data_IF_825044343937
#
_entry.id   IF_825044343937
#
_cell.length_a   1.000
_cell.length_b   1.000
_cell.length_c   1.000
_cell.angle_alpha   90.00
_cell.angle_beta   90.00
_cell.angle_gamma   90.00
#
_symmetry.space_group_name_H-M   'P 1'
#
loop_
_entity.id
_entity.type
_entity.pdbx_description
1 polymer ?
#
# COMPACT_ATOMS: atom_id res chain seq x y z
N UNK A 1 33.44 17.76 -30.00
CA UNK A 1 32.89 16.69 -30.57
C UNK A 1 31.33 16.43 -30.19
N UNK A 2 30.41 17.21 -31.09
CA UNK A 2 28.93 16.75 -30.56
C UNK A 2 28.38 15.50 -30.88
N UNK A 3 28.13 14.96 -29.42
CA UNK A 3 26.99 13.71 -29.14
C UNK A 3 25.80 14.20 -29.67
N UNK A 4 25.21 14.18 -31.02
CA UNK A 4 23.89 14.08 -30.64
C UNK A 4 23.56 12.66 -31.97
N UNK A 5 23.03 12.26 -30.29
CA UNK A 5 22.05 10.94 -30.69
C UNK A 5 21.21 10.96 -29.56
N UNK A 6 20.07 11.57 -29.60
CA UNK A 6 18.81 11.08 -28.47
C UNK A 6 18.21 10.00 -28.66
N UNK A 7 18.94 8.90 -28.48
CA UNK A 7 18.35 7.23 -27.92
C UNK A 7 16.92 7.89 -27.02
N UNK A 8 16.08 7.14 -28.11
CA UNK A 8 14.54 7.28 -27.08
C UNK A 8 14.44 6.01 -26.73
N UNK A 9 14.47 5.66 -25.82
CA UNK A 9 14.48 4.57 -24.98
C UNK A 9 12.88 4.32 -24.65
N UNK A 10 12.04 3.52 -25.76
CA UNK A 10 11.21 2.76 -25.06
C UNK A 10 10.86 1.72 -24.56
N UNK A 11 10.76 1.46 -23.30
CA UNK A 11 10.65 -0.22 -22.40
C UNK A 11 9.10 -0.31 -22.61
N UNK A 12 8.66 -1.41 -22.95
CA UNK A 12 7.43 -1.76 -22.72
C UNK A 12 7.85 -3.19 -22.16
N UNK A 13 7.02 -3.13 -20.48
CA UNK A 13 7.23 -4.10 -20.18
C UNK A 13 6.47 -5.78 -20.43
N UNK A 14 7.03 -6.41 -20.30
CA UNK A 14 6.53 -7.55 -21.03
C UNK A 14 7.26 -9.15 -20.27
N UNK A 15 6.98 -8.68 -18.83
CA UNK A 15 6.84 -10.16 -18.03
C UNK A 15 5.63 -11.09 -18.13
N UNK A 16 6.34 -12.57 -18.76
CA UNK A 16 5.68 -13.74 -18.68
C UNK A 16 6.00 -14.67 -17.94
N UNK A 17 6.81 -14.46 -17.00
CA UNK A 17 7.53 -15.58 -16.10
C UNK A 17 6.11 -15.63 -15.23
N UNK A 18 6.82 -16.71 -14.34
CA UNK A 18 5.85 -16.91 -12.73
C UNK A 18 5.38 -15.93 -11.88
N UNK A 19 5.21 -15.79 -11.36
CA UNK A 19 5.04 -14.95 -10.25
C UNK A 19 5.66 -15.67 -9.10
N UNK A 20 6.58 -14.48 -8.17
CA UNK A 20 7.52 -15.31 -6.92
C UNK A 20 7.27 -15.08 -5.78
N UNK A 21 6.70 -13.50 -5.63
CA UNK A 21 5.90 -13.12 -4.20
C UNK A 21 4.65 -12.22 -4.38
N UNK A 22 4.45 -12.09 -3.37
CA UNK A 22 3.07 -10.81 -3.30
C UNK A 22 3.85 -9.94 -1.90
N UNK A 23 3.66 -8.92 -2.29
CA UNK A 23 3.69 -8.04 -1.16
C UNK A 23 2.38 -7.55 -0.75
N UNK A 24 1.90 -7.57 0.30
CA UNK A 24 0.72 -6.86 0.78
C UNK A 24 0.45 -5.32 1.39
N UNK A 25 -0.19 -4.67 1.68
CA UNK A 25 -0.28 -3.54 2.53
C UNK A 25 -0.61 -4.00 4.06
N UNK A 26 -1.02 -3.27 5.10
CA UNK A 26 -1.74 -3.64 5.87
C UNK A 26 -2.91 -3.67 6.32
N UNK A 27 -2.82 -1.89 6.79
CA UNK A 27 -4.45 -1.86 6.81
C UNK A 27 -5.43 -2.10 6.07
N UNK A 28 -7.12 -1.50 5.96
CA UNK A 28 -7.72 -2.16 4.58
C UNK A 28 -6.94 -3.00 3.80
N UNK A 29 -6.00 -3.57 3.70
CA UNK A 29 -5.72 -4.78 2.93
C UNK A 29 -5.69 -6.10 3.52
N UNK A 30 -5.01 -6.15 4.94
CA UNK A 30 -5.30 -7.57 5.24
C UNK A 30 -5.56 -7.47 7.07
N UNK A 31 -5.60 -6.58 7.71
CA UNK A 31 -6.15 -6.09 8.34
C UNK A 31 -7.25 -4.95 8.47
N UNK A 32 -7.38 -4.50 9.86
CA UNK A 32 -8.42 -3.05 10.24
C UNK A 32 -9.11 -2.55 8.81
N UNK A 33 -10.76 -2.97 8.69
CA UNK A 33 -11.46 -3.17 8.00
C UNK A 33 -11.47 -1.49 8.00
N UNK A 34 -11.76 -0.79 7.03
CA UNK A 34 -12.17 0.61 6.86
C UNK A 34 -10.71 1.67 7.69
N UNK A 35 -10.09 1.20 7.67
CA UNK A 35 -8.73 2.08 8.64
C UNK A 35 -9.09 3.09 9.80
N UNK A 36 -9.64 1.93 10.55
CA UNK A 36 -10.68 2.97 11.91
C UNK A 36 -9.65 3.00 12.79
N UNK A 37 -8.32 2.58 13.13
CA UNK A 37 -7.97 3.01 14.27
C UNK A 37 -6.93 4.67 14.03
N UNK A 38 -5.95 4.46 12.59
CA UNK A 38 -5.36 5.97 12.66
C UNK A 38 -6.50 6.84 12.56
N UNK A 39 -8.27 6.81 12.01
CA UNK A 39 -8.55 7.93 11.89
C UNK A 39 -9.31 8.46 13.27
N UNK A 40 -10.01 7.60 13.92
CA UNK A 40 -10.42 7.71 15.22
C UNK A 40 -9.11 8.06 16.25
N UNK A 41 -7.74 8.01 16.20
CA UNK A 41 -6.99 9.14 16.79
C UNK A 41 -6.96 10.61 15.74
N UNK A 42 -6.71 10.23 14.54
CA UNK A 42 -6.35 12.29 14.51
C UNK A 42 -7.64 12.98 14.47
N UNK A 43 -8.93 12.67 14.79
CA UNK A 43 -10.04 12.91 15.16
C UNK A 43 -10.16 13.31 16.89
N UNK A 44 -9.15 12.62 17.68
CA UNK A 44 -8.96 12.49 19.06
C UNK A 44 -7.74 13.56 19.36
N UNK A 45 -6.70 13.53 18.57
CA UNK A 45 -5.87 14.55 18.84
C UNK A 45 -6.70 15.55 18.11
N UNK A 46 -7.43 15.75 17.05
CA UNK A 46 -7.82 17.40 16.52
C UNK A 46 -8.39 17.49 17.93
N UNK A 47 -9.05 16.76 18.47
CA UNK A 47 -10.26 17.20 19.71
C UNK A 47 -9.15 17.80 20.87
N UNK A 48 -8.32 17.07 20.78
CA UNK A 48 -7.51 17.87 22.12
C UNK A 48 -6.85 18.95 21.81
N UNK A 49 -6.61 19.76 20.01
CA UNK A 49 -6.49 20.95 20.06
C UNK A 49 -7.25 21.99 19.56
N UNK A 50 -8.86 21.55 20.34
CA UNK A 50 -9.70 22.65 20.30
C UNK A 50 -10.76 22.45 18.94
N UNK A 51 -10.09 21.76 17.83
CA UNK A 51 -10.94 22.01 16.21
C UNK A 51 -11.16 20.43 16.19
N UNK A 52 -12.32 20.04 16.43
CA UNK A 52 -12.79 18.83 16.57
C UNK A 52 -12.78 18.50 14.57
N UNK A 53 -12.22 17.16 14.50
CA UNK A 53 -12.37 16.94 12.60
C UNK A 53 -13.96 15.89 12.55
N UNK A 54 -14.58 15.64 11.54
CA UNK A 54 -15.10 14.89 11.18
C UNK A 54 -14.23 13.48 10.54
N UNK A 55 -14.76 12.25 10.62
CA UNK A 55 -14.14 10.83 9.74
C UNK A 55 -13.56 11.45 8.55
N UNK A 56 -14.51 11.84 8.14
CA UNK A 56 -14.34 11.97 6.62
C UNK A 56 -13.00 13.04 6.37
N UNK A 57 -12.79 13.72 7.22
CA UNK A 57 -12.11 14.90 7.28
C UNK A 57 -10.62 14.03 7.35
N UNK A 58 -11.14 13.10 8.69
CA UNK A 58 -9.75 12.70 9.63
C UNK A 58 -8.95 11.27 8.25
N UNK A 59 -10.09 10.99 6.86
CA UNK A 59 -9.75 10.26 5.85
C UNK A 59 -9.00 10.71 4.69
N UNK A 60 -9.69 12.06 4.33
CA UNK A 60 -8.95 12.61 3.48
C UNK A 60 -7.90 12.22 2.69
N UNK A 61 -6.62 12.20 3.54
CA UNK A 61 -5.36 11.72 2.99
C UNK A 61 -4.55 10.50 3.35
N UNK A 62 -5.66 9.34 3.52
CA UNK A 62 -5.27 8.14 3.74
C UNK A 62 -4.06 7.75 2.88
N UNK A 63 -3.28 6.92 3.22
CA UNK A 63 -1.86 6.47 2.56
C UNK A 63 -0.63 7.71 3.06
N UNK A 64 -0.58 8.63 3.08
CA UNK A 64 0.33 9.17 3.97
C UNK A 64 1.08 8.97 4.73
N UNK A 65 2.55 9.22 5.22
CA UNK A 65 2.67 9.12 6.36
C UNK A 65 2.06 10.36 7.39
N UNK A 66 2.11 9.60 8.73
CA UNK A 66 1.10 10.50 9.73
C UNK A 66 1.30 11.57 10.32
N UNK A 67 2.50 12.37 10.58
CA UNK A 67 2.93 13.58 10.46
C UNK A 67 2.09 14.23 8.98
N UNK A 68 2.63 13.75 7.85
CA UNK A 68 2.12 14.50 6.50
C UNK A 68 0.66 14.61 6.97
N UNK A 69 -0.07 13.30 6.72
CA UNK A 69 -1.12 13.40 6.94
C UNK A 69 -1.65 14.27 8.03
N UNK A 70 -1.54 14.48 9.39
CA UNK A 70 -2.17 15.64 9.92
C UNK A 70 -1.53 16.70 9.47
N UNK A 71 -0.70 17.03 8.77
CA UNK A 71 -0.36 18.54 8.43
C UNK A 71 -1.31 18.69 6.88
N UNK A 72 -1.60 17.95 6.20
CA UNK A 72 -2.27 17.95 5.03
C UNK A 72 -3.83 18.04 5.79
N UNK A 73 -4.22 17.31 6.83
CA UNK A 73 -5.80 17.91 7.54
C UNK A 73 -5.74 19.09 7.86
N UNK A 74 -4.59 20.28 8.25
CA UNK A 74 -4.97 20.81 9.42
C UNK A 74 -5.12 22.09 7.92
N UNK A 75 -4.85 21.57 6.77
CA UNK A 75 -4.50 22.50 5.31
C UNK A 75 -6.02 22.16 4.65
N UNK A 76 -7.18 21.25 5.18
CA UNK A 76 -8.60 21.08 4.37
C UNK A 76 -9.45 22.75 4.94
N UNK A 77 -9.72 23.08 3.62
CA UNK A 77 -10.35 24.59 4.14
C UNK A 77 -11.20 24.69 5.07
N UNK A 78 -12.29 23.58 5.34
CA UNK A 78 -13.07 23.84 6.64
C UNK A 78 -12.65 23.16 8.03
N UNK A 79 -11.75 22.48 7.73
CA UNK A 79 -10.61 22.61 9.32
C UNK A 79 -10.05 23.72 9.50
N UNK A 80 -9.04 24.11 8.48
CA UNK A 80 -8.46 25.24 8.66
C UNK A 80 -8.71 26.90 9.12
N UNK A 81 -10.09 26.97 8.48
CA UNK A 81 -11.09 27.85 9.06
C UNK A 81 -11.36 27.79 10.77
N UNK A 82 -11.67 26.71 11.15
CA UNK A 82 -12.27 26.56 12.79
C UNK A 82 -10.54 26.19 13.35
N UNK A 83 -9.78 25.67 12.77
CA UNK A 83 -8.20 26.21 13.83
C UNK A 83 -7.63 28.10 13.69
N UNK A 84 -7.91 28.80 12.51
CA UNK A 84 -7.92 30.09 12.86
C UNK A 84 -8.85 30.54 13.58
N UNK A 85 -10.19 30.12 13.34
CA UNK A 85 -11.58 30.82 15.13
C UNK A 85 -10.91 30.16 16.29
N UNK A 86 -10.31 29.39 16.56
CA UNK A 86 -10.24 29.13 18.27
C UNK A 86 -8.86 29.38 18.65
N UNK A 87 -7.66 29.61 17.13
CA UNK A 87 -6.25 29.86 17.97
C UNK A 87 -5.80 31.35 17.64
N UNK A 88 -7.07 31.91 16.84
CA UNK A 88 -6.44 33.18 15.97
C UNK A 88 -5.29 33.53 15.22
N UNK A 89 -4.60 32.23 14.84
CA UNK A 89 -3.24 32.16 14.06
C UNK A 89 -3.65 31.09 12.58
N UNK A 90 -2.98 30.95 11.84
CA UNK A 90 -2.43 29.75 11.43
C UNK A 90 -2.21 28.49 11.64
N UNK A 91 -2.40 27.15 11.60
CA UNK A 91 -1.53 26.30 11.97
C UNK A 91 -0.32 25.91 11.36
N UNK A 92 0.56 25.94 12.51
CA UNK A 92 2.14 25.97 11.68
C UNK A 92 2.63 24.49 11.86
N UNK A 93 3.85 24.49 11.51
CA UNK A 93 4.73 22.63 11.87
C UNK A 93 5.27 22.52 12.98
N UNK A 94 5.19 23.40 14.36
CA UNK A 94 4.90 23.29 14.85
C UNK A 94 3.54 22.29 15.97
N UNK A 95 2.78 23.16 15.55
CA UNK A 95 1.47 22.75 15.92
C UNK A 95 1.43 21.04 15.34
N UNK A 96 1.34 20.95 14.12
CA UNK A 96 2.03 19.32 13.46
C UNK A 96 2.30 18.74 14.22
N UNK A 97 3.75 19.26 14.83
CA UNK A 97 4.97 18.36 15.43
C UNK A 97 3.90 17.54 16.95
N UNK A 98 3.35 18.60 17.16
CA UNK A 98 2.88 18.84 18.84
C UNK A 98 1.78 17.42 18.40
N UNK A 99 0.96 17.86 17.78
CA UNK A 99 -0.43 16.81 17.28
C UNK A 99 0.56 15.43 16.84
N UNK A 100 1.45 15.45 16.35
CA UNK A 100 2.10 14.02 15.78
C UNK A 100 2.67 13.39 17.18
N UNK A 101 3.37 13.41 18.18
CA UNK A 101 3.59 13.70 19.19
C UNK A 101 2.43 13.00 20.62
N UNK A 102 1.49 13.66 20.22
CA UNK A 102 0.33 12.75 20.97
C UNK A 102 -0.75 11.60 20.19
N UNK A 103 -0.19 11.78 18.87
CA UNK A 103 -0.97 10.78 17.49
C UNK A 103 -0.31 9.58 18.23
N UNK A 104 1.17 9.17 18.43
CA UNK A 104 2.01 8.03 18.20
C UNK A 104 1.70 7.34 20.02
N UNK A 105 1.64 7.99 20.99
CA UNK A 105 0.98 7.02 22.25
C UNK A 105 -0.40 6.25 21.63
N UNK A 106 -1.24 7.65 21.62
CA UNK A 106 -2.38 7.18 21.49
C UNK A 106 -3.19 5.95 20.55
N UNK A 107 -2.72 6.40 19.15
CA UNK A 107 -2.39 5.36 18.34
C UNK A 107 -1.91 3.77 18.77
N UNK A 108 -0.78 3.74 18.97
CA UNK A 108 -0.19 2.47 19.95
C UNK A 108 -1.14 1.61 20.94
N UNK A 109 -1.89 2.66 21.98
CA UNK A 109 -2.69 2.48 22.89
C UNK A 109 -4.24 1.73 22.27
N UNK A 110 -4.56 2.13 21.32
CA UNK A 110 -5.64 1.53 20.88
C UNK A 110 -5.67 0.50 19.72
N UNK A 111 -4.33 -0.36 19.05
CA UNK A 111 -3.90 -0.19 17.56
C UNK A 111 -4.94 -1.82 17.64
N UNK A 112 -4.70 -2.61 19.13
CA UNK A 112 -4.76 -4.29 19.04
C UNK A 112 -6.79 -4.05 18.73
N UNK A 113 -7.02 -2.94 19.10
CA UNK A 113 -8.69 -3.22 18.95
C UNK A 113 -9.15 -2.74 17.85
N UNK A 114 -8.30 -2.53 16.64
CA UNK A 114 -8.32 -2.64 15.11
C UNK A 114 -7.83 -3.59 14.70
N UNK A 115 -6.58 -4.63 15.24
CA UNK A 115 -5.81 -5.37 14.34
C UNK A 115 -6.68 -6.91 13.91
N UNK A 116 -7.94 -6.88 13.72
CA UNK A 116 -8.30 -7.98 13.16
C UNK A 116 -8.61 -8.14 12.05
N UNK A 117 -7.75 -9.41 11.27
CA UNK A 117 -7.82 -9.37 10.14
C UNK A 117 -8.87 -9.70 9.30
N UNK A 118 -8.67 -9.13 7.96
CA UNK A 118 -10.12 -8.80 6.41
C UNK A 118 -10.13 -10.25 6.53
N UNK A 119 -11.70 -10.73 6.19
CA UNK A 119 -12.14 -12.02 5.93
C UNK A 119 -11.74 -11.97 4.57
N UNK A 120 -11.09 -13.77 4.54
CA UNK A 120 -10.34 -14.11 3.37
C UNK A 120 -9.07 -13.58 3.14
N UNK A 121 -8.61 -12.61 4.25
CA UNK A 121 -7.08 -12.95 4.19
C UNK A 121 -5.57 -13.95 4.66
N UNK A 122 -6.41 -14.83 4.82
CA UNK A 122 -5.35 -16.19 5.64
C UNK A 122 -6.09 -16.81 4.39
N UNK A 123 -6.86 -17.28 3.47
CA UNK A 123 -7.30 -17.97 2.92
C UNK A 123 -6.50 -17.35 1.34
N UNK A 124 -6.29 -16.26 0.97
CA UNK A 124 -5.62 -15.52 0.13
C UNK A 124 -4.37 -16.20 0.34
N UNK A 125 -3.57 -15.55 1.16
CA UNK A 125 -2.60 -16.42 1.84
C UNK A 125 -2.23 -17.32 1.33
N UNK A 126 -2.43 -18.58 2.14
CA UNK A 126 -2.60 -20.02 1.76
C UNK A 126 -2.94 -20.47 0.23
N UNK A 127 -3.48 -19.94 -0.53
CA UNK A 127 -3.41 -20.36 -1.85
C UNK A 127 -1.90 -19.41 -2.62
N UNK A 128 -1.74 -18.58 -2.59
CA UNK A 128 -0.25 -18.03 -2.71
C UNK A 128 0.54 -18.95 -2.51
N UNK A 129 0.94 -19.27 -1.19
CA UNK A 129 2.02 -20.02 -0.31
C UNK A 129 1.50 -21.93 -1.11
N UNK A 130 0.89 -22.22 -1.57
CA UNK A 130 0.41 -23.28 -1.65
C UNK A 130 1.13 -23.08 -3.50
N UNK A 131 1.12 -21.99 -4.26
CA UNK A 131 1.08 -21.78 -5.63
C UNK A 131 2.77 -21.14 -5.42
N UNK A 132 3.54 -21.54 -4.28
CA UNK A 132 5.17 -21.59 -4.16
C UNK A 132 5.41 -19.75 -4.43
N UNK A 133 4.67 -19.04 -3.82
CA UNK A 133 4.98 -17.56 -3.67
C UNK A 133 5.42 -17.26 -2.27
N UNK A 134 6.11 -16.57 -2.50
CA UNK A 134 6.72 -15.62 -0.84
C UNK A 134 5.90 -14.66 -0.50
N UNK A 135 4.98 -14.28 0.73
CA UNK A 135 4.30 -13.56 0.96
C UNK A 135 5.10 -12.03 1.72
N UNK A 136 5.20 -10.72 1.39
CA UNK A 136 6.08 -10.04 1.72
C UNK A 136 5.03 -9.26 2.49
N UNK A 137 5.04 -7.94 3.41
CA UNK A 137 4.29 -6.75 3.58
C UNK A 137 4.73 -5.59 3.43
N UNK A 138 4.26 -4.35 3.55
CA UNK A 138 4.74 -3.01 3.82
C UNK A 138 3.51 -2.31 4.45
N UNK A 139 4.03 -1.47 5.32
CA UNK A 139 3.21 -0.86 6.18
C UNK A 139 3.79 1.09 6.38
N UNK A 140 2.53 2.04 6.45
CA UNK A 140 3.24 3.27 6.99
C UNK A 140 2.92 3.10 8.28
N UNK A 141 3.38 2.30 8.90
CA UNK A 141 3.29 2.09 10.47
C UNK A 141 4.67 2.62 11.02
N UNK A 142 4.71 3.29 11.95
CA UNK A 142 6.25 3.53 12.95
C UNK A 142 6.71 1.70 12.79
N UNK A 143 7.76 1.87 13.52
CA UNK A 143 8.45 0.49 14.12
C UNK A 143 7.25 0.17 15.68
N UNK A 144 7.04 0.91 15.93
CA UNK A 144 6.35 0.50 17.23
C UNK A 144 4.90 0.10 17.59
N UNK A 145 3.93 0.91 15.77
CA UNK A 145 2.60 0.29 15.59
C UNK A 145 2.86 -0.90 15.28
N UNK A 146 3.47 -1.01 13.74
CA UNK A 146 3.98 -2.61 13.08
C UNK A 146 4.52 -3.67 14.35
N UNK A 147 5.20 -3.46 14.98
CA UNK A 147 5.16 -4.26 15.72
C UNK A 147 4.04 -4.71 16.61
N UNK A 148 3.45 -4.09 17.28
CA UNK A 148 2.04 -4.73 17.81
C UNK A 148 0.93 -5.64 16.80
N UNK A 149 1.11 -4.56 15.77
CA UNK A 149 0.33 -5.49 14.52
C UNK A 149 0.46 -6.91 13.82
N UNK A 150 1.93 -6.55 13.81
CA UNK A 150 2.87 -8.14 13.63
C UNK A 150 2.54 -9.06 14.87
N UNK A 151 2.39 -8.69 15.97
CA UNK A 151 2.11 -9.65 17.22
C UNK A 151 0.76 -10.27 17.04
N UNK A 152 -0.59 -9.19 16.28
CA UNK A 152 -1.81 -9.36 16.02
C UNK A 152 -2.06 -10.32 15.51
N UNK A 153 -1.11 -10.28 14.11
CA UNK A 153 -1.46 -11.07 13.15
C UNK A 153 -0.94 -12.22 13.32
N UNK A 154 -0.20 -12.34 14.08
CA UNK A 154 0.50 -14.10 14.58
C UNK A 154 -0.24 -14.56 15.03
N UNK A 155 -0.90 -14.13 16.03
CA UNK A 155 -1.58 -14.65 16.77
C UNK A 155 -3.01 -15.60 16.18
N UNK A 156 -3.93 -14.25 15.06
CA UNK A 156 -4.11 -14.70 13.75
C UNK A 156 -4.18 -15.96 12.84
N UNK A 157 -2.73 -15.97 12.70
CA UNK A 157 -1.95 -17.18 11.77
C UNK A 157 -1.72 -16.16 10.20
N UNK A 158 -1.37 -15.06 10.56
CA UNK A 158 -0.85 -14.29 9.37
C UNK A 158 0.38 -14.14 9.77
N UNK A 159 1.31 -14.64 8.84
CA UNK A 159 2.71 -14.70 9.62
C UNK A 159 3.25 -14.20 7.56
N UNK A 160 3.91 -12.83 7.55
CA UNK A 160 4.42 -12.96 6.33
C UNK A 160 5.57 -13.25 6.01
N UNK A 161 6.52 -13.67 5.24
CA UNK A 161 7.61 -13.89 5.21
C UNK A 161 9.17 -12.36 5.46
N UNK A 162 8.21 -11.47 4.89
CA UNK A 162 9.68 -10.44 5.47
C UNK A 162 8.15 -9.26 5.32
N UNK A 163 8.37 -8.25 6.20
CA UNK A 163 7.50 -7.30 6.25
C UNK A 163 8.44 -5.95 6.91
N UNK A 164 8.21 -4.47 5.84
CA UNK A 164 8.73 -3.14 6.34
C UNK A 164 7.98 -2.42 6.38
N UNK A 165 8.31 -1.64 7.52
CA UNK A 165 7.21 -0.45 7.40
C UNK A 165 8.13 1.06 6.85
N UNK A 166 7.72 2.14 7.12
CA UNK A 166 8.04 3.32 6.58
C UNK A 166 9.34 3.67 7.15
N UNK A 167 9.45 3.19 8.89
CA UNK A 167 10.98 3.47 9.75
C UNK A 167 11.54 2.52 9.56
N UNK A 168 11.55 1.97 8.57
CA UNK A 168 12.70 0.91 8.42
C UNK A 168 13.50 1.15 7.12
N UNK A 169 13.06 1.82 6.52
CA UNK A 169 13.84 2.76 5.13
C UNK A 169 13.73 4.40 4.76
N UNK A 170 14.74 4.68 4.00
CA UNK A 170 15.32 6.26 4.20
C UNK A 170 14.12 7.06 3.56
N UNK A 171 13.28 6.69 2.95
CA UNK A 171 12.36 7.09 2.81
C UNK A 171 10.82 5.59 2.23
N UNK A 172 9.89 6.49 2.98
CA UNK A 172 8.53 5.57 2.90
C UNK A 172 7.52 5.79 1.81
N UNK A 173 6.74 5.54 1.67
CA UNK A 173 5.86 5.56 0.39
C UNK A 173 5.46 7.12 -0.23
N UNK A 174 5.50 7.50 -1.24
CA UNK A 174 5.14 6.59 -2.46
C UNK A 174 6.61 5.75 -3.19
N UNK A 175 7.29 6.44 -2.42
CA UNK A 175 9.08 5.39 -2.95
C UNK A 175 9.15 4.07 -2.76
N UNK A 176 9.71 3.32 -3.24
CA UNK A 176 9.75 1.72 -3.53
C UNK A 176 10.46 0.95 -2.94
N UNK A 177 10.87 1.30 -1.43
CA UNK A 177 12.24 1.37 -0.81
C UNK A 177 11.94 0.36 0.18
N UNK A 178 10.48 -0.47 0.73
CA UNK A 178 10.05 -0.76 1.22
C UNK A 178 9.53 -1.81 0.55
N UNK A 179 9.41 -1.90 -0.62
CA UNK A 179 9.16 -3.30 -1.57
C UNK A 179 10.36 -3.67 -1.80
N UNK A 180 11.34 -2.79 -2.39
CA UNK A 180 12.68 -3.12 -2.63
C UNK A 180 13.61 -4.24 -1.36
N UNK A 181 13.07 -4.13 -0.08
CA UNK A 181 13.54 -4.08 1.22
C UNK A 181 13.09 -5.79 1.08
N UNK A 182 11.46 -5.67 1.26
CA UNK A 182 11.27 -6.61 0.74
C UNK A 182 11.12 -8.24 -0.14
N UNK A 183 11.46 -8.01 -1.44
CA UNK A 183 12.40 -8.29 -2.34
C UNK A 183 13.57 -9.43 -2.05
N UNK A 184 14.57 -8.37 -1.66
CA UNK A 184 16.00 -8.92 -1.09
C UNK A 184 15.58 -9.81 0.39
N UNK A 185 14.77 -9.42 1.24
CA UNK A 185 14.93 -10.31 2.35
C UNK A 185 14.49 -11.32 2.01
N UNK A 186 13.52 -11.34 0.88
CA UNK A 186 13.05 -13.01 0.25
C UNK A 186 13.67 -13.56 -0.75
N UNK A 187 14.93 -13.24 -1.07
CA UNK A 187 15.34 -13.95 -1.99
C UNK A 187 14.67 -13.57 -3.26
N UNK A 188 13.82 -12.75 -3.91
CA UNK A 188 13.78 -12.65 -5.63
C UNK A 188 14.27 -11.52 -5.91
N UNK A 189 14.85 -12.70 -7.10
CA UNK A 189 16.04 -12.18 -7.79
C UNK A 189 15.29 -11.57 -9.07
N UNK A 190 13.51 -11.73 -9.52
CA UNK A 190 13.40 -10.75 -10.98
C UNK A 190 12.15 -10.01 -10.26
N UNK A 191 12.43 -8.60 -9.98
CA UNK A 191 11.24 -7.90 -9.35
C UNK A 191 10.26 -7.62 -10.40
N UNK A 192 10.45 -8.35 -11.71
CA UNK A 192 8.93 -7.98 -12.51
C UNK A 192 8.02 -9.58 -11.60
N UNK A 193 8.24 -10.52 -11.26
CA UNK A 193 7.72 -11.49 -10.20
C UNK A 193 7.33 -11.30 -9.38
N UNK A 194 6.88 -10.19 -8.79
CA UNK A 194 6.54 -9.82 -7.43
C UNK A 194 5.70 -8.55 -7.82
N UNK A 195 4.34 -8.96 -7.09
CA UNK A 195 3.07 -8.93 -7.27
C UNK A 195 3.16 -7.70 -5.91
N UNK A 196 2.90 -6.49 -6.01
CA UNK A 196 2.18 -5.48 -5.02
C UNK A 196 0.82 -5.11 -4.79
N UNK A 197 0.04 -5.48 -3.94
CA UNK A 197 -1.42 -5.22 -3.44
C UNK A 197 -1.51 -4.45 -2.36
N UNK A 198 -2.50 -3.16 -2.78
CA UNK A 198 -2.69 -2.23 -1.87
C UNK A 198 -3.75 -0.92 -2.23
N UNK A 199 -5.02 -1.05 -1.36
CA UNK A 199 -6.28 -0.33 -1.12
C UNK A 199 -5.77 1.36 -1.62
N UNK A 200 -4.14 2.14 -1.45
CA UNK A 200 -3.90 3.12 -1.49
C UNK A 200 -3.25 3.81 -2.97
N UNK A 201 -3.54 5.02 -3.49
CA UNK A 201 -3.09 5.49 -4.59
C UNK A 201 -1.01 5.49 -4.38
N UNK A 202 -0.54 5.66 -3.35
CA UNK A 202 0.35 5.79 -2.66
C UNK A 202 0.85 4.51 -2.39
N UNK A 203 0.48 3.49 -1.96
CA UNK A 203 0.77 2.10 -1.91
C UNK A 203 1.16 1.65 -3.41
N UNK A 204 -0.04 1.90 -4.16
CA UNK A 204 0.00 1.44 -5.89
C UNK A 204 1.61 1.93 -6.41
N UNK A 205 1.29 3.59 -6.37
CA UNK A 205 2.68 4.18 -6.83
C UNK A 205 4.04 3.46 -5.96
N UNK A 206 3.84 3.12 -4.53
CA UNK A 206 5.18 2.19 -4.13
C UNK A 206 5.63 1.13 -5.19
N UNK A 207 4.72 0.32 -5.54
CA UNK A 207 4.95 -0.76 -6.14
C UNK A 207 5.61 -0.47 -7.98
N UNK A 208 5.00 0.54 -8.41
CA UNK A 208 5.06 1.29 -9.62
C UNK A 208 6.44 1.34 -10.09
N UNK A 209 7.07 2.39 -8.25
CA UNK A 209 8.62 3.21 -8.77
C UNK A 209 9.85 1.88 -9.06
N UNK A 210 9.44 0.97 -9.16
CA UNK A 210 10.58 -0.33 -9.45
C UNK A 210 9.52 -1.18 -10.44
N UNK A 211 9.00 -1.16 -10.96
CA UNK A 211 8.27 -1.54 -11.93
C UNK A 211 8.12 -1.01 -13.39
N UNK A 212 8.54 0.10 -13.35
CA UNK A 212 9.15 1.06 -14.54
C UNK A 212 10.54 0.84 -14.81
N UNK A 213 10.60 0.25 -15.93
CA UNK A 213 11.98 0.79 -16.60
C UNK A 213 13.14 2.36 -16.17
N UNK A 214 13.99 2.28 -16.40
CA UNK A 214 14.75 3.69 -16.16
C UNK A 214 13.50 4.23 -16.98
N UNK A 215 12.76 5.78 -16.23
CA UNK A 215 11.68 6.59 -16.42
C UNK A 215 13.34 8.31 -16.83
N UNK A 216 14.00 8.10 -18.04
CA UNK A 216 14.14 9.46 -18.42
C UNK A 216 13.88 10.54 -18.40
N UNK A 217 13.64 11.16 -16.95
CA UNK A 217 13.55 12.84 -16.91
C UNK A 217 14.39 13.52 -17.98
N UNK A 218 13.32 14.10 -18.98
CA UNK A 218 14.23 15.37 -19.59
C UNK A 218 14.45 16.61 -18.57
N UNK A 219 16.14 16.72 -18.77
CA UNK A 219 15.99 18.29 -17.90
C UNK A 219 15.17 18.97 -18.10
N UNK A 220 14.75 19.58 -16.87
CA UNK A 220 13.67 20.75 -16.86
C UNK A 220 12.42 20.72 -16.51
N UNK A 221 11.96 19.36 -16.21
CA UNK A 221 10.66 18.86 -15.84
C UNK A 221 10.50 18.76 -13.98
N UNK A 222 10.58 19.49 -13.39
CA UNK A 222 10.31 19.87 -12.25
C UNK A 222 9.10 20.55 -11.80
N UNK A 223 7.63 20.40 -11.89
CA UNK A 223 6.42 20.34 -11.36
C UNK A 223 5.56 18.70 -11.54
N UNK A 224 5.41 18.90 -10.01
CA UNK A 224 4.00 18.02 -10.04
C UNK A 224 2.68 17.95 -10.53
N UNK A 225 1.97 17.00 -10.64
CA UNK A 225 0.59 16.99 -11.14
C UNK A 225 0.78 16.78 -12.52
N UNK A 226 0.99 17.35 -13.66
CA UNK A 226 0.55 17.13 -15.11
C UNK A 226 1.25 15.61 -15.95
N UNK A 227 2.17 15.09 -14.97
CA UNK A 227 2.17 13.96 -16.07
C UNK A 227 1.87 12.83 -15.96
N UNK A 228 0.83 12.48 -15.31
CA UNK A 228 -0.32 11.55 -15.16
C UNK A 228 -1.51 11.72 -16.58
N UNK A 229 -1.85 12.74 -17.44
CA UNK A 229 -3.10 12.96 -17.98
C UNK A 229 -2.39 12.43 -19.23
N UNK A 230 -1.07 12.06 -19.83
CA UNK A 230 -0.73 11.86 -21.08
C UNK A 230 -0.22 10.29 -20.98
N UNK A 231 -0.01 9.78 -20.17
CA UNK A 231 -0.15 8.09 -20.69
C UNK A 231 -1.14 7.01 -21.39
N UNK A 232 -0.86 6.41 -22.41
CA UNK A 232 -1.85 5.77 -23.49
C UNK A 232 -2.70 5.36 -22.33
N UNK A 233 -4.01 4.73 -22.23
CA UNK A 233 -4.71 4.02 -21.28
C UNK A 233 -4.10 2.93 -20.53
N UNK A 234 -3.16 3.13 -19.72
CA UNK A 234 -3.15 1.96 -18.74
C UNK A 234 -4.43 1.50 -17.69
N UNK A 235 -5.16 0.56 -18.03
CA UNK A 235 -5.84 -0.09 -17.13
C UNK A 235 -5.60 0.32 -15.47
N UNK A 236 -5.94 0.54 -14.51
CA UNK A 236 -5.05 0.62 -13.34
C UNK A 236 -5.37 -0.85 -12.94
N UNK A 237 -4.26 -1.47 -12.17
CA UNK A 237 -4.53 -3.03 -11.60
C UNK A 237 -4.95 -3.11 -10.32
N UNK A 238 -6.48 -2.42 -10.35
CA UNK A 238 -7.55 -2.67 -9.55
C UNK A 238 -7.27 -4.27 -9.00
N UNK A 239 -7.92 -4.23 -7.21
CA UNK A 239 -8.27 -5.78 -6.88
C UNK A 239 -9.40 -6.70 -7.99
N UNK A 240 -9.86 -5.37 -8.72
CA UNK A 240 -11.07 -5.73 -9.63
C UNK A 240 -10.99 -6.11 -11.16
N UNK A 241 -9.78 -6.17 -11.11
CA UNK A 241 -9.25 -6.72 -12.26
C UNK A 241 -8.61 -8.33 -12.17
N UNK A 242 -9.57 -9.49 -12.18
CA UNK A 242 -9.84 -10.39 -12.87
C UNK A 242 -8.49 -11.38 -12.65
N UNK A 243 -7.12 -11.13 -12.97
CA UNK A 243 -6.32 -12.27 -12.90
C UNK A 243 -6.31 -13.45 -11.54
N UNK A 244 -6.47 -13.10 -10.34
CA UNK A 244 -6.11 -13.82 -9.65
C UNK A 244 -7.85 -14.56 -9.27
N UNK A 245 -8.56 -13.43 -9.66
CA UNK A 245 -9.90 -14.27 -9.74
C UNK A 245 -10.64 -15.53 -10.15
N UNK A 246 -10.09 -15.58 -11.89
CA UNK A 246 -10.39 -16.70 -13.07
C UNK A 246 -9.28 -17.48 -12.71
N UNK A 247 -8.51 -17.51 -11.68
CA UNK A 247 -7.07 -18.66 -11.23
C UNK A 247 -8.70 -19.39 -10.35
N UNK A 248 -9.34 -19.41 -9.58
CA UNK A 248 -9.89 -20.28 -8.45
C UNK A 248 -11.09 -20.40 -8.79
N UNK A 249 -11.83 -19.77 -10.22
CA UNK A 249 -13.04 -20.14 -10.68
C UNK A 249 -13.18 -21.36 -11.93
N UNK A 250 -12.27 -21.81 -12.01
CA UNK A 250 -12.00 -22.78 -13.70
C UNK A 250 -11.48 -24.16 -12.99
N UNK A 251 -11.89 -24.68 -11.49
CA UNK A 251 -11.86 -25.92 -10.97
C UNK A 251 -13.05 -26.60 -10.69
N UNK A 252 -14.46 -25.85 -11.35
CA UNK A 252 -15.45 -26.81 -11.12
C UNK A 252 -16.32 -26.82 -12.66
N UNK A 253 -16.17 -28.42 -12.97
CA UNK A 253 -17.24 -28.80 -13.52
C UNK A 253 -16.57 -29.28 -15.35
N UNK A 254 -15.74 -30.14 -15.43
CA UNK A 254 -16.26 -30.85 -16.43
C UNK A 254 -16.21 -32.63 -16.15
N UNK A 255 -17.52 -33.12 -16.61
CA UNK A 255 -18.00 -34.52 -16.34
C UNK A 255 -16.49 -35.39 -17.13
N UNK A 256 -16.09 -36.11 -16.74
CA UNK A 256 -15.23 -37.22 -17.70
C UNK A 256 -15.99 -37.99 -18.75
N UNK A 257 -16.23 -38.18 -19.84
CA UNK A 257 -17.06 -38.78 -21.41
C UNK A 257 -15.94 -39.73 -21.58
N UNK A 258 -16.55 -41.35 -20.59
CA UNK A 258 -16.19 -42.32 -20.80
C UNK A 258 -16.27 -42.75 -22.29
N UNK A 259 -14.26 -43.06 -23.27
CA UNK A 259 -15.22 -43.46 -24.38
C UNK A 259 -14.55 -44.70 -24.30
N UNK A 260 -15.89 -45.66 -24.51
CA UNK A 260 -15.63 -46.93 -24.13
C UNK A 260 -14.85 -47.14 -25.64
N UNK A 261 -13.82 -47.83 -25.85
CA UNK A 261 -13.19 -49.00 -26.89
C UNK A 261 -13.22 -50.80 -26.57
N UNK A 262 -14.17 -50.57 -27.65
CA UNK A 262 -14.16 -52.13 -27.89
C UNK A 262 -13.81 -52.72 -28.95
N UNK A 263 -13.18 -53.75 -28.78
CA UNK A 263 -12.83 -54.33 -30.55
C UNK A 263 -11.66 -54.64 -30.81
N UNK A 264 -10.95 -55.84 -29.81
CA UNK A 264 -10.94 -57.00 -31.19
C UNK A 264 -10.08 -57.58 -31.49
N UNK A 265 -9.19 -58.07 -31.54
CA UNK A 265 -8.11 -59.22 -32.04
C UNK A 265 -6.57 -59.20 -31.57
#
# INVERSE_FOLDING_TARGET
MQFTHEREFTYTRAYRGPIRAVIFDWAVTTMDFGCMAPAVVFQKVYDKAGVPISMEEARVPIGAHKKVHIGMIAQIPSVRRRWVDTHSAEPTDKDVDTMFEDFVPMQEACLSDYSTLIPGTLEVVAECRKRGYKIGSTSGYLPGMLAINLADAEKQGYVPDATFGAGDVPRGRPFGHMVLRNILEMDVSLVQSVVKVDDTLTGIEEGLHYLVGPYSRKPGECRGERAFAKSPKRRPITCKDDQISRGIHRSRTRPRRRRSCAGTI
#
